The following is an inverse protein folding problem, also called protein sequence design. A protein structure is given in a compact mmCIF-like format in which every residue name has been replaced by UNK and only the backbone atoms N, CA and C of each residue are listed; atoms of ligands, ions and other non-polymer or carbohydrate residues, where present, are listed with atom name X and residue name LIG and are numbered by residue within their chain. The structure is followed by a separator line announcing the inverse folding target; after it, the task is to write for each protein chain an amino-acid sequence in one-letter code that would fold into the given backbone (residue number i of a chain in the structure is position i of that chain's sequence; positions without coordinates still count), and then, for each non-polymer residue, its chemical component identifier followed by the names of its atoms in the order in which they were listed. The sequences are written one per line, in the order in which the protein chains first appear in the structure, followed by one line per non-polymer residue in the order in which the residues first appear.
data_IF_645045233361
#
_entry.id   IF_645045233361
#
_cell.length_a   1.000
_cell.length_b   1.000
_cell.length_c   1.000
_cell.angle_alpha   90.00
_cell.angle_beta   90.00
_cell.angle_gamma   90.00
#
_symmetry.space_group_name_H-M   'P 1'
#
loop_
_entity.id
_entity.type
_entity.pdbx_description
1 polymer ?
#
# COMPACT_ATOMS: atom_id res chain seq x y z
N UNK A 1 -35.41 0.85 -15.95
CA UNK A 1 -34.08 -0.20 -15.50
C UNK A 1 -33.57 0.39 -15.38
N UNK A 2 -32.70 0.78 -14.23
CA UNK A 2 -31.99 1.79 -13.78
C UNK A 2 -30.19 1.57 -13.96
N UNK A 3 -29.76 2.76 -14.84
CA UNK A 3 -28.26 2.00 -14.34
C UNK A 3 -27.84 2.66 -13.38
N UNK A 4 -26.79 2.30 -12.96
CA UNK A 4 -26.56 2.51 -11.28
C UNK A 4 -25.21 3.32 -11.77
N UNK A 5 -25.14 4.22 -11.52
CA UNK A 5 -24.31 5.64 -11.71
C UNK A 5 -23.84 5.34 -11.18
N UNK A 6 -22.56 4.91 -10.65
CA UNK A 6 -20.80 4.58 -9.37
C UNK A 6 -20.77 5.91 -9.68
N UNK A 7 -20.73 7.10 -9.66
CA UNK A 7 -20.24 8.17 -9.31
C UNK A 7 -19.95 8.83 -7.76
N UNK A 8 -18.68 8.69 -7.62
CA UNK A 8 -18.56 8.99 -5.92
C UNK A 8 -19.30 10.54 -5.85
N UNK A 9 -20.06 11.24 -6.37
CA UNK A 9 -20.35 11.93 -5.67
C UNK A 9 -21.55 12.49 -4.92
N UNK A 10 -20.89 12.63 -3.37
CA UNK A 10 -21.51 13.41 -2.31
C UNK A 10 -20.64 13.24 -1.04
N UNK A 11 -19.58 13.96 -1.28
CA UNK A 11 -18.73 14.30 -0.35
C UNK A 11 -18.35 15.73 0.26
N UNK A 12 -19.63 16.78 -0.05
CA UNK A 12 -18.83 18.11 0.71
C UNK A 12 -20.20 18.42 1.33
N UNK A 13 -20.33 18.15 2.77
CA UNK A 13 -21.28 18.89 3.58
C UNK A 13 -20.22 19.92 4.53
N UNK A 14 -20.69 21.48 3.98
CA UNK A 14 -19.86 22.72 4.75
C UNK A 14 -19.75 22.39 6.47
N UNK A 15 -18.85 22.83 6.92
CA UNK A 15 -18.82 23.36 8.73
C UNK A 15 -18.00 24.67 8.72
N UNK A 16 -18.72 25.49 9.46
CA UNK A 16 -18.51 26.77 9.77
C UNK A 16 -19.18 26.59 11.08
N UNK A 17 -17.97 27.02 11.91
CA UNK A 17 -18.30 27.25 13.67
C UNK A 17 -17.10 26.83 14.79
N UNK A 18 -16.75 28.28 14.78
CA UNK A 18 -16.22 28.91 16.18
C UNK A 18 -15.51 27.84 17.03
N UNK A 19 -14.52 29.01 17.43
CA UNK A 19 -13.47 28.96 18.58
C UNK A 19 -14.01 29.56 19.90
N UNK A 20 -13.41 28.80 20.92
CA UNK A 20 -13.56 29.15 22.29
C UNK A 20 -12.37 28.88 22.99
N UNK A 21 -11.41 30.04 23.18
CA UNK A 21 -10.18 29.71 24.30
C UNK A 21 -10.29 29.60 25.77
N UNK A 22 -9.62 29.25 26.34
CA UNK A 22 -9.12 29.08 27.40
C UNK A 22 -8.02 28.99 28.54
N UNK A 23 -7.73 30.06 29.11
CA UNK A 23 -5.90 30.20 29.52
C UNK A 23 -6.01 29.34 30.88
N UNK A 24 -5.11 28.50 31.55
CA UNK A 24 -5.28 28.31 33.21
C UNK A 24 -3.59 28.06 33.44
N UNK A 25 -2.79 28.52 34.17
CA UNK A 25 -1.27 28.82 34.54
C UNK A 25 -1.37 27.70 35.86
N UNK A 26 -0.60 27.27 35.67
CA UNK A 26 -0.06 26.33 36.73
C UNK A 26 1.74 25.87 37.25
N UNK A 27 2.26 26.28 37.76
CA UNK A 27 3.32 26.21 38.46
C UNK A 27 4.70 24.84 38.59
N UNK A 28 5.92 24.99 38.81
CA UNK A 28 6.69 23.90 39.04
C UNK A 28 6.51 23.73 40.44
N UNK A 29 8.05 22.81 41.25
CA UNK A 29 8.93 22.95 41.53
C UNK A 29 9.62 21.99 41.34
N UNK A 30 10.93 21.53 41.45
CA UNK A 30 12.37 20.97 40.91
C UNK A 30 12.22 20.56 42.34
N UNK A 31 13.23 19.47 43.00
CA UNK A 31 14.40 19.86 43.54
C UNK A 31 15.13 18.56 43.23
N UNK A 32 16.58 19.09 43.01
CA UNK A 32 17.91 18.14 43.05
C UNK A 32 17.90 17.08 44.06
N UNK A 33 19.23 16.38 43.47
CA UNK A 33 20.32 16.17 43.96
C UNK A 33 20.52 14.51 43.92
N UNK A 34 22.14 14.24 43.35
CA UNK A 34 23.30 13.61 43.77
C UNK A 34 23.80 12.25 43.10
N UNK A 35 24.67 12.09 42.46
CA UNK A 35 25.36 11.10 41.90
C UNK A 35 26.23 10.11 43.16
N UNK A 36 26.14 8.91 42.56
CA UNK A 36 27.20 8.45 43.69
C UNK A 36 28.40 7.84 42.48
N UNK A 37 29.86 7.78 43.16
CA UNK A 37 31.13 7.49 42.68
C UNK A 37 31.56 6.10 42.24
N UNK A 38 31.91 5.87 40.70
CA UNK A 38 32.84 5.14 40.23
C UNK A 38 33.49 3.94 41.40
N UNK A 39 33.88 2.48 41.65
CA UNK A 39 35.20 2.10 41.56
C UNK A 39 36.09 1.61 40.56
N UNK A 40 36.97 1.06 41.52
CA UNK A 40 38.08 1.29 40.46
C UNK A 40 38.40 0.10 39.47
N UNK A 41 39.27 0.67 38.32
CA UNK A 41 39.87 -0.33 37.67
C UNK A 41 40.86 -1.20 38.07
N UNK A 42 40.65 -2.44 37.51
CA UNK A 42 42.01 -3.87 37.33
C UNK A 42 41.90 -3.96 36.23
N UNK A 43 43.82 -3.92 36.08
CA UNK A 43 44.20 -4.20 34.57
C UNK A 43 43.95 -5.82 34.31
N UNK A 44 43.58 -6.03 33.15
CA UNK A 44 44.06 -7.40 32.86
C UNK A 44 44.97 -7.44 31.93
N UNK A 45 45.71 -8.29 31.06
CA UNK A 45 46.94 -8.45 30.32
C UNK A 45 46.39 -8.81 28.67
N UNK A 46 47.20 -8.23 27.91
CA UNK A 46 46.64 -8.59 26.33
C UNK A 46 46.37 -10.48 26.01
N UNK A 47 45.38 -10.48 25.58
CA UNK A 47 45.17 -11.41 25.09
C UNK A 47 45.27 -11.45 23.37
N UNK A 48 45.89 -12.67 22.82
CA UNK A 48 46.43 -12.75 21.38
C UNK A 48 45.46 -13.20 20.70
N UNK A 49 45.92 -12.30 19.83
CA UNK A 49 44.72 -11.75 18.35
C UNK A 49 44.14 -12.96 17.72
N UNK A 50 43.16 -13.59 18.00
CA UNK A 50 42.59 -14.47 16.52
C UNK A 50 42.54 -13.67 15.16
N UNK A 51 42.52 -14.67 14.07
CA UNK A 51 42.70 -14.47 12.97
C UNK A 51 41.37 -14.18 12.23
N UNK A 52 41.65 -12.64 11.82
CA UNK A 52 40.66 -12.33 10.84
C UNK A 52 39.91 -13.14 9.86
N UNK A 53 38.08 -13.57 10.09
CA UNK A 53 37.35 -14.11 9.25
C UNK A 53 37.40 -13.04 7.85
N UNK A 54 38.20 -14.06 6.56
CA UNK A 54 37.74 -13.69 5.60
C UNK A 54 36.11 -12.89 5.17
N UNK A 55 35.74 -11.71 4.60
CA UNK A 55 35.22 -11.78 4.05
C UNK A 55 34.75 -12.41 2.83
N UNK A 56 33.37 -13.12 2.78
CA UNK A 56 33.26 -13.23 1.59
C UNK A 56 32.84 -12.37 0.11
N UNK A 57 34.18 -12.37 -0.65
CA UNK A 57 33.29 -11.00 -1.72
C UNK A 57 32.65 -11.97 -2.46
N UNK A 58 31.34 -10.70 -1.96
CA UNK A 58 29.98 -10.70 -3.09
C UNK A 58 30.57 -10.57 -4.30
N UNK A 59 30.63 -11.07 -5.30
CA UNK A 59 30.64 -10.69 -7.04
C UNK A 59 29.38 -9.24 -7.15
N UNK A 60 29.63 -8.04 -7.11
CA UNK A 60 28.39 -7.68 -7.48
C UNK A 60 27.78 -8.65 -8.79
N UNK A 61 25.92 -8.86 -8.44
CA UNK A 61 25.60 -9.77 -9.01
C UNK A 61 24.89 -8.49 -10.39
N UNK A 62 25.67 -9.39 -11.28
CA UNK A 62 24.83 -8.36 -13.03
C UNK A 62 23.70 -8.14 -13.02
N UNK A 63 22.86 -6.81 -12.35
CA UNK A 63 21.68 -6.26 -12.83
C UNK A 63 21.28 -6.81 -14.10
N UNK A 64 20.03 -7.52 -14.48
CA UNK A 64 19.96 -8.25 -16.14
C UNK A 64 19.27 -6.94 -16.94
N UNK A 65 20.39 -7.08 -17.83
CA UNK A 65 20.43 -5.76 -18.48
C UNK A 65 19.23 -5.58 -19.71
N UNK A 66 18.51 -4.62 -19.56
CA UNK A 66 16.88 -5.92 -20.61
C UNK A 66 15.54 -5.27 -20.18
N UNK A 67 14.61 -5.41 -21.06
CA UNK A 67 13.10 -4.79 -20.83
C UNK A 67 13.03 -5.64 -19.51
N UNK A 68 12.00 -5.52 -18.84
CA UNK A 68 11.13 -6.31 -17.79
C UNK A 68 10.11 -6.27 -17.57
N UNK A 69 9.15 -6.97 -17.39
CA UNK A 69 7.66 -7.13 -16.87
C UNK A 69 7.04 -5.78 -16.17
N UNK A 70 6.27 -5.63 -17.17
CA UNK A 70 5.15 -4.52 -16.46
C UNK A 70 3.41 -5.46 -16.75
N UNK A 71 2.85 -5.68 -15.73
CA UNK A 71 1.45 -5.72 -15.68
C UNK A 71 0.87 -4.32 -15.32
N UNK A 72 -0.46 -4.31 -16.30
CA UNK A 72 -1.35 -3.17 -16.06
C UNK A 72 -3.35 -3.91 -15.49
N UNK A 73 -3.56 -3.16 -14.62
CA UNK A 73 -4.89 -3.68 -14.19
C UNK A 73 -5.90 -2.42 -14.66
N UNK A 74 -7.03 -2.66 -14.62
CA UNK A 74 -7.91 -1.58 -15.58
C UNK A 74 -9.38 -1.79 -15.06
N UNK A 75 -10.57 -1.17 -15.25
CA UNK A 75 -11.53 -1.45 -15.51
C UNK A 75 -12.34 -1.79 -16.78
N UNK A 76 -12.50 -2.81 -16.84
CA UNK A 76 -12.96 -3.37 -18.15
C UNK A 76 -14.18 -2.43 -18.76
N UNK A 77 -15.09 -2.50 -17.71
CA UNK A 77 -16.79 -2.34 -17.76
C UNK A 77 -16.95 -0.67 -17.51
N UNK A 78 -15.95 -0.06 -17.52
CA UNK A 78 -15.60 1.43 -17.30
C UNK A 78 -15.88 1.57 -19.23
N UNK A 79 -16.81 2.95 -19.39
CA UNK A 79 -16.38 3.69 -20.81
C UNK A 79 -14.81 3.98 -21.39
N UNK A 80 -14.45 3.21 -22.18
CA UNK A 80 -13.01 3.34 -22.74
C UNK A 80 -12.44 2.62 -21.76
N UNK A 81 -12.94 1.29 -21.15
CA UNK A 81 -12.09 0.62 -20.40
C UNK A 81 -11.19 -0.63 -21.12
N UNK A 82 -10.35 -0.97 -20.86
CA UNK A 82 -9.41 -1.83 -21.06
C UNK A 82 -9.92 -3.22 -21.38
N UNK A 83 -9.72 -4.38 -21.92
CA UNK A 83 -10.28 -5.36 -22.19
C UNK A 83 -9.98 -6.77 -21.30
N UNK A 84 -9.06 -6.72 -19.92
CA UNK A 84 -8.28 -7.25 -19.07
C UNK A 84 -7.21 -7.27 -18.56
N UNK A 85 -6.24 -8.16 -17.96
CA UNK A 85 -4.72 -7.23 -17.81
C UNK A 85 -3.97 -7.23 -18.82
N UNK A 86 -3.61 -6.01 -18.71
CA UNK A 86 -2.35 -5.28 -19.79
C UNK A 86 -1.11 -6.35 -19.24
N UNK A 87 -0.15 -6.59 -20.72
CA UNK A 87 1.08 -6.70 -20.54
C UNK A 87 2.16 -5.70 -21.22
N UNK A 88 3.29 -5.61 -20.24
CA UNK A 88 4.10 -4.95 -21.09
C UNK A 88 5.26 -4.57 -20.51
N UNK A 89 6.14 -4.14 -20.86
CA UNK A 89 7.88 -4.19 -20.54
C UNK A 89 8.14 -2.86 -19.98
N UNK A 90 9.05 -2.54 -19.38
CA UNK A 90 9.82 -1.24 -19.20
C UNK A 90 11.02 -1.27 -19.29
N UNK A 91 12.15 -0.56 -20.18
CA UNK A 91 13.58 -0.64 -19.88
C UNK A 91 14.39 0.25 -18.29
N UNK A 92 14.64 -0.19 -17.59
CA UNK A 92 14.85 0.24 -16.53
C UNK A 92 15.97 1.25 -16.24
N UNK A 93 16.48 1.60 -17.36
CA UNK A 93 17.70 3.15 -17.44
C UNK A 93 16.40 4.12 -18.07
N UNK A 94 15.87 3.99 -19.05
CA UNK A 94 14.88 5.03 -19.39
C UNK A 94 13.62 5.17 -18.79
N UNK A 95 13.44 4.25 -18.15
CA UNK A 95 11.37 4.11 -17.85
C UNK A 95 11.03 3.87 -19.16
N UNK A 96 11.28 3.81 -20.37
CA UNK A 96 10.31 3.51 -21.69
C UNK A 96 9.67 2.50 -21.33
N UNK A 97 8.47 2.55 -21.31
CA UNK A 97 7.10 1.60 -21.27
C UNK A 97 6.77 1.08 -23.28
N UNK A 98 6.72 -0.22 -23.33
CA UNK A 98 6.99 -1.09 -24.49
C UNK A 98 5.25 -1.77 -24.21
N UNK A 99 4.28 -2.07 -25.43
CA UNK A 99 3.50 -2.96 -25.11
C UNK A 99 3.27 -4.14 -25.45
N UNK A 100 2.98 -5.09 -24.96
CA UNK A 100 3.22 -6.84 -24.92
C UNK A 100 1.43 -7.31 -24.98
N UNK A 101 0.46 -6.46 -25.18
CA UNK A 101 -0.59 -7.52 -25.13
C UNK A 101 -1.46 -7.29 -24.34
N UNK A 102 -2.58 -7.95 -24.44
CA UNK A 102 -3.62 -8.02 -23.28
C UNK A 102 -4.18 -9.21 -23.36
N UNK A 103 -4.20 -10.20 -22.12
CA UNK A 103 -5.09 -11.30 -21.90
C UNK A 103 -6.45 -10.97 -21.15
N UNK A 104 -7.52 -11.13 -22.46
CA UNK A 104 -9.31 -10.53 -22.45
C UNK A 104 -9.57 -11.79 -21.52
N UNK A 105 -10.83 -11.29 -21.24
CA UNK A 105 -11.72 -12.30 -19.83
C UNK A 105 -11.78 -12.45 -18.73
N UNK A 106 -10.43 -11.45 -18.01
CA UNK A 106 -10.79 -10.96 -16.76
C UNK A 106 -11.27 -9.77 -16.16
N UNK A 107 -12.59 -10.08 -15.83
CA UNK A 107 -13.72 -8.70 -15.67
C UNK A 107 -12.65 -7.64 -14.61
N UNK A 108 -12.79 -6.67 -14.95
CA UNK A 108 -12.24 -5.19 -14.04
C UNK A 108 -11.22 -5.64 -13.26
N UNK A 109 -9.76 -6.24 -13.81
CA UNK A 109 -8.58 -6.42 -13.02
C UNK A 109 -8.13 -5.19 -12.30
N UNK A 110 -8.59 -4.91 -11.41
CA UNK A 110 -8.42 -3.31 -11.14
C UNK A 110 -6.74 -3.30 -9.82
N UNK A 111 -6.87 -4.03 -8.77
CA UNK A 111 -5.78 -4.63 -8.40
C UNK A 111 -5.10 -5.89 -8.92
N UNK A 112 -3.51 -6.01 -8.86
CA UNK A 112 -3.18 -6.83 -9.13
C UNK A 112 -2.04 -7.35 -7.66
N UNK A 113 -1.70 -8.63 -8.07
CA UNK A 113 -0.62 -9.12 -7.01
C UNK A 113 0.45 -10.05 -7.39
N UNK A 114 1.49 -10.13 -7.55
CA UNK A 114 2.14 -11.49 -7.66
C UNK A 114 2.34 -12.61 -6.44
N UNK A 115 2.57 -13.63 -6.88
CA UNK A 115 2.74 -14.81 -5.84
C UNK A 115 4.31 -14.50 -5.51
N UNK A 116 4.71 -14.77 -5.03
CA UNK A 116 6.59 -14.76 -4.04
C UNK A 116 7.40 -15.47 -5.32
N UNK A 117 6.88 -16.57 -5.42
CA UNK A 117 7.74 -17.44 -6.55
C UNK A 117 7.41 -16.56 -7.71
N UNK A 118 7.17 -15.58 -8.51
CA UNK A 118 7.15 -15.01 -9.51
C UNK A 118 6.46 -15.48 -10.31
N UNK A 119 5.42 -17.04 -10.44
CA UNK A 119 5.14 -17.53 -11.56
C UNK A 119 3.45 -17.50 -11.75
N UNK A 120 3.22 -16.59 -10.49
CA UNK A 120 1.25 -16.49 -10.43
C UNK A 120 0.94 -14.99 -10.61
N UNK A 121 0.18 -14.18 -11.24
CA UNK A 121 -0.43 -13.40 -11.17
C UNK A 121 -2.06 -13.71 -10.42
N UNK A 122 -2.06 -12.49 -9.49
CA UNK A 122 -3.54 -12.91 -8.74
C UNK A 122 -4.11 -11.32 -9.20
N UNK A 123 -5.51 -11.29 -9.65
CA UNK A 123 -6.31 -10.05 -9.73
C UNK A 123 -7.63 -10.30 -9.48
N UNK A 124 -7.78 -8.66 -8.40
CA UNK A 124 -9.37 -9.07 -8.27
C UNK A 124 -10.36 -8.87 -8.97
N UNK A 125 -11.51 -9.25 -9.36
CA UNK A 125 -12.50 -8.93 -10.17
C UNK A 125 -13.50 -7.85 -9.33
N UNK A 126 -12.99 -6.35 -9.65
CA UNK A 126 -13.73 -5.46 -8.94
C UNK A 126 -15.58 -5.27 -9.32
N UNK A 127 -16.53 -6.06 -9.14
CA UNK A 127 -17.82 -6.62 -9.21
C UNK A 127 -18.35 -6.53 -8.13
N UNK A 128 -19.77 -6.29 -8.25
CA UNK A 128 -20.81 -6.18 -7.35
C UNK A 128 -20.41 -8.02 -6.56
N UNK A 129 -20.77 -8.87 -7.37
CA UNK A 129 -20.34 -10.37 -7.13
C UNK A 129 -18.60 -10.54 -7.49
N UNK A 130 -18.11 -10.35 -6.20
CA UNK A 130 -16.20 -10.12 -6.19
C UNK A 130 -15.93 -11.55 -6.38
N UNK A 131 -15.03 -11.04 -6.94
CA UNK A 131 -14.14 -12.78 -7.06
C UNK A 131 -12.65 -12.02 -7.22
N UNK A 132 -11.82 -13.09 -7.19
CA UNK A 132 -9.87 -13.18 -7.53
C UNK A 132 -9.78 -14.38 -8.43
N UNK A 133 -8.90 -13.76 -9.35
CA UNK A 133 -8.30 -14.61 -11.00
C UNK A 133 -7.04 -14.80 -10.44
N UNK A 134 -6.40 -16.31 -10.88
CA UNK A 134 -5.19 -16.79 -10.77
C UNK A 134 -4.82 -16.85 -11.77
N UNK A 135 -3.53 -16.61 -12.50
CA UNK A 135 -3.05 -16.17 -14.29
C UNK A 135 -1.55 -16.70 -14.04
N UNK A 136 -1.35 -18.10 -14.38
CA UNK A 136 -0.09 -18.74 -14.89
C UNK A 136 0.77 -17.14 -15.79
N UNK A 137 1.98 -16.73 -15.18
CA UNK A 137 2.32 -15.91 -16.33
C UNK A 137 3.35 -16.10 -17.27
N UNK A 138 4.00 -17.80 -17.19
CA UNK A 138 4.92 -18.10 -18.19
C UNK A 138 3.86 -18.49 -19.91
N UNK A 139 2.63 -18.73 -19.72
CA UNK A 139 1.77 -18.82 -21.10
C UNK A 139 0.41 -18.16 -21.11
N UNK A 140 0.47 -17.08 -19.68
CA UNK A 140 -0.71 -16.05 -19.82
C UNK A 140 -2.00 -16.82 -19.45
N UNK A 141 -2.02 -18.44 -18.90
CA UNK A 141 -3.02 -18.94 -19.26
C UNK A 141 -3.62 -18.90 -17.50
N UNK A 142 -5.23 -18.68 -17.10
CA UNK A 142 -6.00 -18.19 -16.57
C UNK A 142 -6.22 -19.56 -15.76
N UNK A 143 -5.56 -19.54 -14.74
CA UNK A 143 -6.18 -20.89 -13.58
C UNK A 143 -7.35 -21.18 -12.87
N UNK A 144 -7.99 -20.24 -13.07
CA UNK A 144 -9.53 -20.51 -12.36
C UNK A 144 -9.34 -18.70 -11.78
N UNK A 145 -11.10 -18.52 -11.36
CA UNK A 145 -11.02 -17.81 -10.45
C UNK A 145 -12.12 -18.43 -9.51
N UNK A 146 -12.07 -17.66 -8.12
CA UNK A 146 -12.91 -17.56 -7.00
C UNK A 146 -13.71 -16.76 -6.23
N UNK A 147 -14.67 -16.77 -6.00
CA UNK A 147 -15.58 -15.57 -5.63
C UNK A 147 -15.08 -15.36 -4.86
N UNK A 148 -14.88 -13.43 -3.69
CA UNK A 148 -14.54 -13.13 -2.54
C UNK A 148 -15.44 -13.86 -1.53
N UNK A 149 -16.92 -13.50 -1.56
CA UNK A 149 -18.42 -13.84 -1.33
C UNK A 149 -18.47 -12.04 -0.62
N UNK A 150 -17.76 -11.43 -1.32
CA UNK A 150 -18.38 -9.97 -1.20
C UNK A 150 -18.43 -9.24 -2.13
N UNK A 151 -18.60 -8.44 -2.41
CA UNK A 151 -18.70 -6.91 -3.20
C UNK A 151 -17.68 -5.93 -3.66
N UNK A 152 -17.48 -6.12 -4.76
CA UNK A 152 -16.14 -4.53 -5.16
C UNK A 152 -14.92 -4.95 -4.59
N UNK A 153 -14.31 -6.51 -4.97
CA UNK A 153 -12.86 -6.40 -4.31
C UNK A 153 -11.84 -5.76 -5.04
N UNK A 154 -11.10 -4.88 -4.36
CA UNK A 154 -10.47 -3.49 -4.35
C UNK A 154 -8.88 -3.79 -4.40
N UNK A 155 -8.83 -4.52 -3.53
CA UNK A 155 -6.96 -4.96 -3.00
C UNK A 155 -7.03 -6.41 -3.07
N UNK A 156 -5.76 -7.21 -3.27
CA UNK A 156 -5.69 -8.53 -3.33
C UNK A 156 -4.18 -8.80 -2.98
N UNK A 157 -3.67 -9.11 -1.88
CA UNK A 157 -2.13 -9.97 -1.61
C UNK A 157 -1.87 -10.86 -1.33
N UNK A 158 -0.56 -11.45 -1.44
CA UNK A 158 -0.42 -13.08 -1.13
C UNK A 158 0.30 -12.82 0.18
N UNK A 159 0.53 -13.95 1.31
CA UNK A 159 1.04 -14.07 2.60
C UNK A 159 2.61 -14.52 1.98
N UNK A 160 3.65 -13.58 2.82
CA UNK A 160 4.59 -14.24 1.94
C UNK A 160 5.42 -15.32 2.00
N UNK A 161 4.64 -16.24 2.54
CA UNK A 161 4.77 -17.78 2.98
C UNK A 161 3.94 -18.60 1.24
N UNK A 162 3.49 -17.93 0.21
CA UNK A 162 3.05 -18.26 -0.45
C UNK A 162 1.60 -19.01 -0.67
N UNK A 163 1.42 -19.41 0.68
CA UNK A 163 0.24 -20.29 1.18
C UNK A 163 -1.40 -19.97 1.11
N UNK A 164 -1.46 -18.21 1.20
CA UNK A 164 -2.79 -17.94 1.38
C UNK A 164 -2.70 -16.27 0.29
N UNK A 165 -4.02 -16.57 0.08
CA UNK A 165 -4.47 -15.19 -0.93
C UNK A 165 -5.25 -14.40 -0.08
N UNK A 166 -5.81 -12.90 0.22
CA UNK A 166 -6.24 -12.06 0.93
C UNK A 166 -6.73 -11.35 -0.18
N UNK A 167 -8.14 -10.78 0.34
CA UNK A 167 -8.88 -10.15 -0.43
C UNK A 167 -9.91 -8.91 0.43
N UNK A 168 -9.42 -7.73 -0.25
CA UNK A 168 -10.54 -6.54 0.47
C UNK A 168 -11.72 -6.20 0.03
N UNK A 169 -13.03 -6.17 0.32
CA UNK A 169 -14.11 -6.51 -0.54
C UNK A 169 -14.94 -4.91 0.22
N UNK A 170 -13.98 -3.70 -0.96
CA UNK A 170 -14.79 -2.52 -0.54
C UNK A 170 -16.17 -2.19 -0.07
N UNK A 171 -17.36 -2.81 -1.46
CA UNK A 171 -18.73 -2.73 -0.90
C UNK A 171 -19.19 -3.46 0.11
N UNK A 172 -18.89 -4.85 0.68
CA UNK A 172 -19.45 -5.53 1.68
C UNK A 172 -18.41 -5.15 3.22
N UNK A 173 -17.60 -4.29 2.80
CA UNK A 173 -16.58 -4.48 4.13
C UNK A 173 -16.02 -5.39 4.85
N UNK A 174 -15.45 -6.28 3.60
CA UNK A 174 -15.05 -7.74 4.54
C UNK A 174 -13.97 -8.03 3.73
N UNK A 175 -13.20 -9.12 4.24
CA UNK A 175 -11.95 -9.67 4.01
C UNK A 175 -11.93 -11.19 3.64
N UNK A 176 -11.48 -11.40 2.33
CA UNK A 176 -11.74 -13.20 2.27
C UNK A 176 -10.26 -13.31 2.60
N UNK A 177 -10.28 -14.84 3.16
CA UNK A 177 -8.80 -15.39 2.71
C UNK A 177 -9.03 -16.89 1.72
N UNK A 178 -8.48 -16.91 0.54
CA UNK A 178 -8.04 -18.04 -0.07
C UNK A 178 -6.61 -19.03 0.13
N UNK A 179 -6.63 -20.43 -0.30
CA UNK A 179 -5.73 -21.35 0.21
C UNK A 179 -5.20 -21.19 -0.86
N UNK A 180 -3.90 -21.06 -1.54
CA UNK A 180 -3.13 -21.48 -3.10
C UNK A 180 -2.29 -22.68 -2.63
N UNK A 181 -2.57 -23.25 -4.08
CA UNK A 181 -2.29 -24.63 -3.84
C UNK A 181 -0.53 -24.75 -4.37
N UNK A 182 -0.01 -25.92 -4.84
CA UNK A 182 1.71 -25.42 -5.38
C UNK A 182 1.88 -25.21 -6.92
N UNK A 183 0.46 -25.10 -7.75
CA UNK A 183 0.34 -24.81 -8.94
C UNK A 183 0.20 -23.26 -9.14
N UNK A 184 -0.47 -22.38 -7.80
CA UNK A 184 -0.55 -21.27 -7.55
C UNK A 184 -2.11 -20.88 -7.84
N UNK A 185 -2.95 -21.98 -8.13
CA UNK A 185 -4.47 -22.05 -8.20
C UNK A 185 -4.76 -21.72 -7.11
N UNK A 186 -5.91 -20.69 -7.23
CA UNK A 186 -6.76 -20.54 -6.11
C UNK A 186 -8.00 -21.15 -5.38
N UNK A 187 -7.94 -22.04 -3.91
CA UNK A 187 -9.06 -22.87 -3.73
C UNK A 187 -9.97 -21.87 -3.31
N UNK A 188 -10.82 -23.06 -2.69
CA UNK A 188 -12.27 -22.39 -2.31
C UNK A 188 -12.10 -21.67 -1.23
N UNK A 189 -12.89 -20.11 -0.61
CA UNK A 189 -12.66 -20.11 0.14
C UNK A 189 -12.77 -19.96 1.84
N UNK A 190 -11.39 -19.95 2.67
CA UNK A 190 -11.37 -20.53 3.38
C UNK A 190 -11.83 -19.99 5.19
N UNK A 191 -11.67 -18.43 4.52
CA UNK A 191 -12.74 -17.53 5.53
C UNK A 191 -13.14 -16.32 5.64
N UNK A 192 -14.39 -15.51 5.70
CA UNK A 192 -14.37 -14.13 5.44
C UNK A 192 -14.84 -13.23 6.65
N UNK A 193 -14.42 -12.16 6.68
CA UNK A 193 -14.34 -11.51 8.14
C UNK A 193 -15.22 -10.73 7.89
N UNK A 194 -16.44 -10.07 8.07
CA UNK A 194 -17.22 -8.78 8.15
C UNK A 194 -16.82 -7.98 9.09
N UNK A 195 -16.59 -7.17 8.62
CA UNK A 195 -15.71 -5.09 9.26
C UNK A 195 -17.38 -4.82 10.04
N UNK A 196 -17.03 -4.67 10.80
CA UNK A 196 -18.68 -3.70 11.94
C UNK A 196 -18.12 -2.31 12.69
N UNK A 197 -18.86 -1.48 11.97
CA UNK A 197 -18.71 -0.46 12.29
C UNK A 197 -19.74 0.23 13.66
N UNK A 198 -19.40 0.26 14.92
CA UNK A 198 -20.41 0.71 15.67
C UNK A 198 -21.35 2.02 15.51
N UNK A 199 -20.05 2.83 15.12
CA UNK A 199 -20.90 4.43 14.51
C UNK A 199 -19.64 5.12 13.45
N UNK A 200 -20.20 5.03 11.91
CA UNK A 200 -19.67 5.72 11.08
C UNK A 200 -19.48 6.66 11.53
N UNK A 201 -18.23 7.85 11.07
CA UNK A 201 -18.00 9.07 11.18
C UNK A 201 -18.99 9.67 10.34
N UNK A 202 -18.96 10.92 10.16
CA UNK A 202 -19.42 11.76 9.28
C UNK A 202 -19.22 12.08 7.81
N UNK A 203 -20.32 10.97 6.91
CA UNK A 203 -20.32 10.76 5.47
C UNK A 203 -19.56 8.94 5.12
N UNK A 204 -19.68 8.15 6.24
CA UNK A 204 -19.33 7.09 6.07
C UNK A 204 -20.45 6.38 6.28
N UNK A 205 -21.13 5.11 4.91
CA UNK A 205 -22.19 4.74 5.19
C UNK A 205 -22.14 3.52 5.91
N UNK A 206 -20.63 3.21 6.10
CA UNK A 206 -20.48 1.89 6.76
C UNK A 206 -19.27 0.98 6.14
N UNK A 207 -18.89 0.08 6.81
CA UNK A 207 -17.84 -0.60 6.55
C UNK A 207 -17.44 -0.56 4.94
N UNK A 208 -16.20 -0.31 4.66
CA UNK A 208 -15.02 -0.48 3.27
C UNK A 208 -13.91 -0.63 3.40
N UNK A 209 -13.44 -1.86 3.10
CA UNK A 209 -12.06 -2.58 3.35
C UNK A 209 -11.37 -2.19 2.09
N UNK A 210 -10.48 -1.21 1.99
CA UNK A 210 -10.16 -0.63 1.01
C UNK A 210 -8.48 -2.01 0.64
N UNK A 211 -7.62 -2.11 1.85
CA UNK A 211 -6.55 -2.95 1.53
C UNK A 211 -6.63 -3.80 2.63
N UNK A 212 -5.67 -4.96 1.81
CA UNK A 212 -5.47 -6.04 2.94
C UNK A 212 -4.35 -6.86 3.06
N UNK A 213 -2.80 -6.87 3.96
CA UNK A 213 -1.30 -6.79 3.91
C UNK A 213 -1.20 -7.49 5.02
N UNK A 214 -0.35 -8.20 4.56
CA UNK A 214 0.63 -9.00 5.61
C UNK A 214 1.85 -8.21 6.79
N UNK A 215 2.26 -8.21 7.76
CA UNK A 215 3.13 -7.47 8.27
C UNK A 215 4.65 -7.81 7.99
N UNK A 216 5.59 -7.10 7.69
CA UNK A 216 7.09 -7.41 7.48
C UNK A 216 7.38 -8.81 7.63
N UNK A 217 7.45 -8.93 9.06
CA UNK A 217 7.74 -10.47 9.72
C UNK A 217 6.71 -11.70 9.33
N UNK A 218 5.85 -11.61 8.23
CA UNK A 218 4.57 -12.51 8.69
C UNK A 218 3.41 -12.92 9.60
N UNK A 219 3.87 -12.22 10.54
CA UNK A 219 2.99 -12.61 12.04
C UNK A 219 1.75 -12.05 11.71
N UNK A 220 1.30 -11.53 11.14
CA UNK A 220 0.11 -10.53 11.48
C UNK A 220 -0.67 -10.03 9.68
N UNK A 221 -1.66 -10.23 9.68
CA UNK A 221 -2.82 -9.74 8.75
C UNK A 221 -3.25 -8.51 8.72
N UNK A 222 -3.02 -7.03 8.38
CA UNK A 222 -3.92 -6.12 8.66
C UNK A 222 -4.66 -6.12 7.48
N UNK A 223 -6.08 -5.12 7.94
CA UNK A 223 -7.20 -4.71 6.94
C UNK A 223 -7.34 -3.61 7.24
N UNK A 224 -6.89 -2.74 6.13
CA UNK A 224 -7.65 -1.33 6.51
C UNK A 224 -8.87 -0.82 5.99
N UNK A 225 -9.81 -0.44 7.09
CA UNK A 225 -11.00 0.21 6.27
C UNK A 225 -11.37 1.06 6.76
N UNK A 226 -11.36 1.96 5.18
CA UNK A 226 -12.00 3.49 4.96
C UNK A 226 -13.18 3.75 6.05
N UNK A 227 -14.59 3.10 5.89
CA UNK A 227 -15.83 2.92 6.30
C UNK A 227 -15.98 3.27 7.89
N UNK A 228 -15.27 2.59 8.15
CA UNK A 228 -15.12 2.43 10.10
C UNK A 228 -13.88 3.06 10.46
N UNK A 229 -12.88 3.64 10.03
CA UNK A 229 -12.03 4.65 10.42
C UNK A 229 -10.98 3.60 11.07
N UNK A 230 -10.87 2.61 10.77
CA UNK A 230 -9.98 1.52 11.66
C UNK A 230 -8.75 0.76 10.72
N UNK A 231 -7.99 0.44 11.50
CA UNK A 231 -6.99 -0.70 10.90
C UNK A 231 -7.38 -2.23 11.64
N UNK A 232 -7.53 -2.81 11.46
CA UNK A 232 -7.96 -4.30 12.05
C UNK A 232 -6.10 -5.45 12.05
N UNK A 233 -6.33 -6.21 12.89
CA UNK A 233 -4.96 -6.49 12.74
C UNK A 233 -5.62 -8.24 13.15
N UNK A 234 -4.88 -9.00 12.66
CA UNK A 234 -5.41 -10.79 12.46
C UNK A 234 -4.40 -11.29 13.05
N UNK A 235 -4.47 -12.38 13.16
CA UNK A 235 -3.31 -13.52 13.57
C UNK A 235 -3.74 -14.80 12.49
N UNK A 236 -3.02 -15.44 11.25
CA UNK A 236 -3.48 -16.24 10.33
C UNK A 236 -3.31 -17.33 11.03
N UNK A 237 -4.50 -18.30 11.46
CA UNK A 237 -3.89 -19.82 11.64
C UNK A 237 -3.59 -20.27 10.61
N UNK A 238 -2.78 -20.57 9.94
CA UNK A 238 -1.96 -21.36 8.33
C UNK A 238 -2.57 -22.93 8.24
N UNK A 239 -3.16 -23.09 9.02
CA UNK A 239 -3.69 -24.38 9.02
C UNK A 239 -5.00 -24.56 8.39
N UNK A 240 -6.17 -23.35 8.52
CA UNK A 240 -7.25 -23.38 8.14
C UNK A 240 -7.64 -22.30 7.36
N UNK A 241 -6.60 -21.32 7.57
CA UNK A 241 -7.04 -20.13 6.65
C UNK A 241 -7.45 -19.16 7.57
N UNK A 242 -7.85 -19.43 8.91
CA UNK A 242 -8.79 -18.72 9.37
C UNK A 242 -7.87 -17.07 9.99
N UNK A 243 -8.94 -16.13 10.18
CA UNK A 243 -8.45 -14.89 10.87
C UNK A 243 -8.91 -14.71 12.19
N UNK A 244 -7.83 -14.70 12.90
CA UNK A 244 -8.42 -14.02 14.20
C UNK A 244 -8.12 -13.16 14.75
N UNK A 245 -8.71 -11.78 14.52
CA UNK A 245 -8.87 -10.22 15.57
C UNK A 245 -7.94 -10.22 16.53
N UNK A 246 -6.82 -9.46 16.94
CA UNK A 246 -6.12 -9.96 17.85
C UNK A 246 -5.73 -7.67 18.38
N UNK A 247 -6.11 -6.61 17.26
CA UNK A 247 -5.93 -5.63 17.56
C UNK A 247 -6.56 -5.04 16.67
N UNK A 248 -6.92 -3.67 17.24
CA UNK A 248 -8.24 -2.55 16.63
C UNK A 248 -6.91 -1.23 16.73
N UNK A 249 -6.75 -0.56 15.72
CA UNK A 249 -6.22 1.10 15.79
C UNK A 249 -7.31 2.06 15.18
N UNK A 250 -7.63 2.74 15.20
CA UNK A 250 -8.72 3.54 14.97
C UNK A 250 -7.67 5.19 14.61
N UNK A 251 -8.43 5.55 13.61
CA UNK A 251 -8.12 7.00 13.38
C UNK A 251 -8.86 7.88 13.65
N UNK A 252 -8.57 9.42 13.22
CA UNK A 252 -9.62 10.63 14.11
C UNK A 252 -11.46 9.99 13.32
N UNK A 253 -12.29 10.47 13.85
CA UNK A 253 -13.39 10.56 13.05
C UNK A 253 -13.62 11.01 11.36
N UNK A 254 -14.29 10.16 10.56
CA UNK A 254 -14.26 10.74 9.18
C UNK A 254 -12.67 10.55 8.63
N UNK A 255 -11.56 10.22 8.77
CA UNK A 255 -10.88 10.46 8.45
C UNK A 255 -10.22 9.23 7.18
N UNK A 256 -11.06 8.26 7.01
CA UNK A 256 -10.68 7.49 5.60
C UNK A 256 -9.67 6.64 5.36
N UNK A 257 -9.28 6.21 6.18
CA UNK A 257 -8.02 5.09 6.14
C UNK A 257 -8.09 4.31 5.05
N UNK A 258 -7.10 4.62 3.83
CA UNK A 258 -7.03 3.84 2.80
C UNK A 258 -6.11 2.63 2.36
N UNK A 259 -4.94 3.07 2.73
CA UNK A 259 -3.70 2.18 2.66
C UNK A 259 -2.90 2.60 3.61
N UNK A 260 -2.26 1.64 3.74
CA UNK A 260 -1.27 1.33 4.86
C UNK A 260 0.06 0.94 3.90
N UNK A 261 1.60 1.23 4.66
CA UNK A 261 2.40 0.70 3.87
C UNK A 261 3.56 0.77 5.06
N UNK A 262 4.12 -0.45 5.15
CA UNK A 262 5.17 -0.72 6.36
C UNK A 262 6.55 -0.28 6.24
N UNK A 263 7.21 0.78 6.93
CA UNK A 263 8.91 0.86 6.82
C UNK A 263 9.47 -0.06 6.58
N UNK A 264 10.42 -0.29 5.99
CA UNK A 264 11.43 -1.94 5.95
C UNK A 264 12.29 -2.56 7.14
N UNK A 265 11.94 -1.30 8.25
CA UNK A 265 12.46 -1.82 9.59
C UNK A 265 11.49 -2.55 10.29
N UNK A 266 10.44 -2.43 9.75
CA UNK A 266 8.65 -3.38 9.87
C UNK A 266 8.07 -2.49 11.92
N UNK A 267 9.27 -1.46 12.35
CA UNK A 267 8.55 -1.01 13.63
C UNK A 267 7.23 0.33 13.14
N UNK A 268 7.35 0.62 11.98
CA UNK A 268 6.75 1.80 11.54
C UNK A 268 6.02 1.35 10.16
N UNK A 269 4.69 2.29 10.04
CA UNK A 269 4.31 2.28 8.63
C UNK A 269 3.54 3.62 8.81
N UNK A 270 3.16 3.45 7.46
CA UNK A 270 2.29 4.98 7.20
C UNK A 270 0.71 4.70 6.11
N UNK A 271 0.29 5.56 6.94
CA UNK A 271 -1.45 5.05 6.81
C UNK A 271 -1.74 6.42 5.91
N UNK A 272 -2.00 6.33 4.73
CA UNK A 272 -2.60 7.32 4.05
C UNK A 272 -4.44 7.35 3.94
N UNK A 273 -5.13 8.41 4.59
CA UNK A 273 -6.01 8.69 5.30
C UNK A 273 -6.93 9.81 3.65
N UNK A 274 -8.03 8.86 2.75
CA UNK A 274 -8.43 9.60 1.82
C UNK A 274 -9.29 10.41 2.16
N UNK A 275 -9.65 10.71 3.34
CA UNK A 275 -11.28 11.49 3.42
C UNK A 275 -10.93 12.57 4.00
N UNK A 276 -9.72 12.61 5.04
CA UNK A 276 -9.21 14.02 5.53
C UNK A 276 -8.20 14.82 4.96
N UNK A 277 -7.78 13.82 3.65
CA UNK A 277 -6.25 14.64 2.89
C UNK A 277 -5.14 14.11 3.96
N UNK A 278 -5.02 13.28 4.21
CA UNK A 278 -3.77 13.22 5.46
C UNK A 278 -3.12 12.01 5.49
N UNK A 279 -1.74 12.28 6.18
CA UNK A 279 -0.87 10.14 5.98
C UNK A 279 -0.79 10.70 8.26
N UNK A 280 -0.66 9.49 8.65
CA UNK A 280 -0.18 9.56 9.99
C UNK A 280 1.22 7.96 10.22
N UNK A 281 1.74 8.93 10.81
CA UNK A 281 3.01 7.65 11.12
C UNK A 281 2.49 7.02 12.72
N UNK A 282 2.23 5.52 11.61
CA UNK A 282 2.03 4.18 13.48
C UNK A 282 2.76 3.97 13.76
N UNK A 283 3.16 3.64 14.87
CA UNK A 283 4.08 2.34 15.14
C UNK A 283 3.36 1.23 15.47
N UNK A 284 3.91 0.11 14.88
CA UNK A 284 3.74 -1.20 15.12
C UNK A 284 4.35 -2.37 15.82
N UNK A 285 3.92 -2.80 16.78
CA UNK A 285 4.35 -3.74 17.84
C UNK A 285 4.30 -5.23 17.15
N UNK A 286 5.38 -5.52 16.30
CA UNK A 286 5.23 -7.33 15.88
C UNK A 286 4.80 -8.42 16.74
N UNK A 287 4.81 -8.40 17.97
CA UNK A 287 4.42 -9.14 19.21
C UNK A 287 3.19 -9.65 18.82
N UNK A 288 2.60 -8.50 19.28
CA UNK A 288 1.01 -8.09 19.81
C UNK A 288 0.04 -7.84 18.23
N UNK A 289 0.91 -7.68 17.11
CA UNK A 289 0.09 -6.89 16.57
C UNK A 289 -0.55 -5.86 16.12
N UNK A 290 -0.05 -4.93 17.44
CA UNK A 290 -0.97 -3.77 17.71
C UNK A 290 -0.45 -2.70 16.78
N UNK A 291 -1.20 -2.05 16.37
CA UNK A 291 -1.12 -0.36 15.51
C UNK A 291 -1.22 0.58 16.34
N UNK A 292 -0.57 1.45 16.31
CA UNK A 292 -0.69 2.68 17.43
C UNK A 292 -0.73 4.07 16.39
N UNK A 293 -1.29 4.42 15.85
CA UNK A 293 -1.64 5.86 15.01
C UNK A 293 -1.14 7.13 15.75
N UNK A 294 -0.64 7.37 14.84
CA UNK A 294 0.03 8.44 16.00
C UNK A 294 -0.93 10.02 15.04
N UNK A 295 0.22 11.21 15.21
CA UNK A 295 -0.50 12.61 14.92
C UNK A 295 -0.30 12.52 13.34
N UNK A 296 -2.00 12.89 12.49
CA UNK A 296 -1.78 12.88 11.09
C UNK A 296 -1.33 14.36 10.60
N UNK A 297 -1.01 14.26 9.42
CA UNK A 297 -0.10 15.50 9.14
C UNK A 297 -0.43 15.78 7.01
N UNK A 298 -0.62 16.93 6.62
CA UNK A 298 -1.18 16.95 5.66
C UNK A 298 -0.20 16.57 4.66
N UNK A 299 -1.11 16.38 3.23
CA UNK A 299 -0.38 15.95 2.54
C UNK A 299 0.34 16.93 1.47
N UNK A 300 0.33 17.97 2.07
CA UNK A 300 1.07 19.01 1.02
C UNK A 300 0.46 19.29 -0.46
N UNK A 301 -0.75 18.89 -0.57
CA UNK A 301 -1.52 19.23 -1.60
C UNK A 301 -2.09 20.51 -1.74
N UNK A 302 -2.53 21.30 -2.82
CA UNK A 302 -3.06 22.62 -2.73
C UNK A 302 -3.96 23.08 -2.50
N UNK A 303 -5.21 24.06 -2.30
CA UNK A 303 -6.49 24.61 -1.92
C UNK A 303 -7.01 23.88 -3.29
N UNK A 304 -8.54 22.87 -2.71
CA UNK A 304 -8.78 22.18 -3.40
C UNK A 304 -9.38 20.81 -3.44
N UNK A 305 -10.19 19.74 -4.21
CA UNK A 305 -10.48 18.30 -3.51
C UNK A 305 -9.16 17.32 -3.97
N UNK A 306 -8.18 16.72 -2.76
CA UNK A 306 -7.72 15.80 -3.25
C UNK A 306 -7.75 15.07 -2.23
N UNK A 307 -7.55 13.68 -2.91
CA UNK A 307 -8.24 11.93 -2.17
C UNK A 307 -6.25 11.15 -2.47
N UNK A 308 -5.89 11.22 -1.56
CA UNK A 308 -4.85 10.07 -1.04
C UNK A 308 -4.99 8.76 -1.67
N UNK A 309 -4.26 8.43 -2.26
CA UNK A 309 -4.16 7.02 -2.88
C UNK A 309 -3.57 5.87 -2.16
N UNK A 310 -2.07 5.96 -2.81
CA UNK A 310 -1.29 5.06 -2.16
C UNK A 310 -0.44 5.83 -1.64
N UNK A 311 0.46 4.93 -0.64
CA UNK A 311 1.30 5.43 -0.05
C UNK A 311 2.45 4.40 -0.40
N UNK A 312 4.23 4.82 -0.79
CA UNK A 312 4.44 3.76 -1.07
C UNK A 312 6.15 3.99 -0.04
N UNK A 313 7.41 3.43 0.25
CA UNK A 313 8.47 3.49 1.01
C UNK A 313 9.49 2.92 -0.15
N UNK A 314 10.46 3.63 -0.23
CA UNK A 314 11.54 2.78 -1.10
C UNK A 314 12.51 2.18 -0.50
N UNK A 315 13.18 0.72 -1.03
CA UNK A 315 13.40 -0.08 -0.26
C UNK A 315 14.56 -0.36 0.62
N UNK A 316 15.31 1.08 0.67
CA UNK A 316 16.09 1.21 1.96
C UNK A 316 15.36 2.46 3.10
N UNK A 317 14.01 2.45 2.81
CA UNK A 317 13.73 3.14 3.92
C UNK A 317 13.81 4.57 3.81
N UNK A 318 14.43 5.24 2.98
CA UNK A 318 14.96 6.59 3.06
C UNK A 318 14.04 7.88 3.02
N UNK A 319 13.29 7.37 1.77
CA UNK A 319 11.87 8.53 1.25
C UNK A 319 10.45 7.56 1.06
N UNK A 320 9.81 8.16 1.32
CA UNK A 320 8.14 7.73 1.07
C UNK A 320 7.32 8.85 -0.30
N UNK A 321 6.59 8.03 -1.24
CA UNK A 321 5.69 8.50 -2.06
C UNK A 321 4.37 8.73 -1.73
N UNK A 322 3.51 9.83 -2.15
CA UNK A 322 2.15 10.22 -2.25
C UNK A 322 1.10 10.12 -3.08
N UNK A 323 0.62 9.16 -4.01
CA UNK A 323 -0.29 9.49 -4.83
C UNK A 323 -1.83 10.48 -4.47
N UNK A 324 -1.63 11.81 -4.86
CA UNK A 324 -3.03 12.60 -4.46
C UNK A 324 -3.94 13.01 -5.67
N UNK A 325 -5.13 11.90 -6.17
CA UNK A 325 -6.26 12.05 -6.42
C UNK A 325 -6.91 13.65 -6.78
N UNK A 326 -6.79 14.21 -8.11
CA UNK A 326 -7.59 15.33 -7.91
C UNK A 326 -6.89 16.34 -8.42
N UNK A 327 -6.01 16.37 -7.51
CA UNK A 327 -4.35 17.25 -7.50
C UNK A 327 -3.75 17.34 -8.29
N UNK A 328 -3.56 15.54 -8.44
CA UNK A 328 -2.81 14.84 -9.45
C UNK A 328 -1.18 15.19 -9.55
N UNK A 329 -1.21 14.78 -7.91
CA UNK A 329 0.07 14.92 -7.97
C UNK A 329 1.00 13.69 -6.79
N UNK A 330 2.55 13.41 -6.84
CA UNK A 330 2.91 12.92 -5.76
C UNK A 330 3.37 13.49 -4.90
N UNK A 331 3.26 13.81 -3.60
CA UNK A 331 3.66 13.95 -2.65
C UNK A 331 5.04 13.27 -1.92
N UNK A 332 5.93 13.96 -1.85
CA UNK A 332 7.56 13.01 -1.34
C UNK A 332 7.36 13.66 -0.14
N UNK A 333 7.92 12.32 0.50
CA UNK A 333 8.88 12.66 1.98
C UNK A 333 10.15 12.20 2.18
N UNK A 334 10.86 12.87 3.04
CA UNK A 334 11.95 12.11 3.74
C UNK A 334 11.50 10.97 4.92
N UNK A 335 12.24 10.57 5.09
CA UNK A 335 11.84 9.66 6.35
C UNK A 335 12.70 9.65 7.40
N UNK A 336 12.81 9.63 8.69
CA UNK A 336 13.36 10.71 9.34
C UNK A 336 13.59 9.21 10.90
N UNK A 337 14.10 9.38 11.53
CA UNK A 337 14.29 9.05 13.04
C UNK A 337 14.10 6.94 12.78
N UNK A 338 14.41 6.26 11.87
CA UNK A 338 14.28 4.99 11.78
C UNK A 338 12.94 4.81 11.27
N UNK A 339 12.07 5.69 10.66
CA UNK A 339 11.07 5.54 9.99
C UNK A 339 9.89 5.74 11.00
N UNK A 340 10.05 6.89 12.12
CA UNK A 340 9.13 7.43 13.15
C UNK A 340 8.59 8.67 13.20
N UNK A 341 9.45 9.03 11.79
CA UNK A 341 8.48 10.53 11.27
C UNK A 341 8.95 10.79 9.47
N UNK A 342 7.47 11.37 9.13
CA UNK A 342 7.68 12.00 7.82
C UNK A 342 7.87 13.16 7.63
N UNK A 343 9.11 13.54 6.95
CA UNK A 343 9.23 15.06 6.80
C UNK A 343 8.75 15.57 5.33
N UNK A 344 7.52 16.06 4.98
CA UNK A 344 7.16 16.23 3.71
C UNK A 344 8.33 17.22 2.96
N UNK A 345 8.72 16.96 1.95
CA UNK A 345 9.40 17.65 1.03
C UNK A 345 8.91 18.47 -0.48
N UNK A 346 8.55 17.81 -1.22
CA UNK A 346 7.44 18.28 -1.97
C UNK A 346 6.66 18.08 -2.60
N UNK A 347 5.86 18.72 -3.67
CA UNK A 347 4.57 17.57 -4.37
C UNK A 347 5.06 17.92 -5.46
N UNK A 348 4.90 16.87 -6.55
CA UNK A 348 5.31 16.76 -7.83
C UNK A 348 4.35 16.47 -8.81
N UNK A 349 3.90 17.23 -10.05
CA UNK A 349 3.11 17.03 -10.85
C UNK A 349 3.03 15.90 -11.42
N UNK A 350 1.60 15.26 -11.75
CA UNK A 350 1.53 13.86 -12.84
C UNK A 350 1.14 14.21 -14.08
N UNK A 351 1.26 14.42 -15.39
CA UNK A 351 1.03 14.71 -16.64
C UNK A 351 0.19 13.34 -16.85
N UNK A 352 -0.76 13.11 -15.79
CA UNK A 352 -1.99 12.54 -15.95
C UNK A 352 -2.94 12.62 -15.07
N UNK A 353 -4.00 12.28 -15.28
CA UNK A 353 -5.66 12.31 -14.30
C UNK A 353 -5.63 11.61 -13.51
N UNK A 354 -5.80 11.49 -12.11
CA UNK A 354 -6.73 10.31 -10.99
C UNK A 354 -5.72 9.36 -11.04
N UNK A 355 -4.67 9.81 -10.03
CA UNK A 355 -3.62 8.63 -9.74
C UNK A 355 -3.91 7.59 -8.84
N UNK A 356 -4.73 6.65 -9.34
CA UNK A 356 -5.02 5.66 -8.79
C UNK A 356 -4.15 4.67 -7.38
N UNK A 357 -3.09 4.14 -7.99
CA UNK A 357 -2.49 3.34 -7.70
C UNK A 357 -0.79 3.70 -8.16
N UNK A 358 0.31 3.49 -7.46
CA UNK A 358 1.72 3.74 -7.62
C UNK A 358 2.39 2.60 -7.38
N UNK A 359 3.64 2.21 -7.83
CA UNK A 359 4.40 1.43 -7.87
C UNK A 359 5.71 1.38 -7.99
N UNK A 360 6.57 1.16 -7.13
CA UNK A 360 8.38 1.23 -7.21
C UNK A 360 8.81 -0.15 -7.84
N UNK A 361 9.60 0.19 -8.99
CA UNK A 361 10.16 -0.80 -9.66
C UNK A 361 11.18 -1.71 -8.43
N UNK A 362 11.12 -2.91 -8.84
CA UNK A 362 12.11 -3.87 -7.61
C UNK A 362 13.62 -2.59 -7.42
N UNK A 363 14.01 -2.42 -8.01
CA UNK A 363 15.38 -1.66 -7.41
C UNK A 363 14.94 -0.12 -6.89
N UNK A 364 13.96 0.23 -6.63
CA UNK A 364 13.09 1.38 -6.51
C UNK A 364 13.92 3.01 -7.29
N UNK A 365 14.48 2.39 -8.29
CA UNK A 365 14.66 3.46 -9.55
C UNK A 365 13.91 3.64 -10.51
N UNK A 366 12.73 3.36 -10.43
CA UNK A 366 11.37 3.80 -11.13
C UNK A 366 10.18 3.79 -10.35
N UNK A 367 9.55 4.78 -10.57
CA UNK A 367 8.12 4.99 -9.86
C UNK A 367 7.22 4.93 -11.21
N UNK A 368 5.97 4.29 -11.41
CA UNK A 368 5.31 4.35 -11.82
C UNK A 368 3.41 4.92 -11.21
N UNK A 369 2.85 5.17 -12.17
CA UNK A 369 1.64 6.43 -11.80
C UNK A 369 0.60 5.25 -12.74
N UNK A 370 -0.45 4.94 -12.25
CA UNK A 370 -1.72 4.25 -12.83
C UNK A 370 -2.75 5.64 -12.88
N UNK A 371 -3.24 6.37 -13.69
CA UNK A 371 -3.70 7.03 -13.99
C UNK A 371 -5.32 6.83 -15.12
N UNK A 372 -6.13 6.57 -13.50
CA UNK A 372 -7.74 6.25 -13.94
C UNK A 372 -8.14 6.79 -15.17
N UNK A 373 -8.12 8.67 -14.94
CA UNK A 373 -9.25 9.10 -15.88
C UNK A 373 -8.53 9.61 -17.34
N UNK A 374 -7.13 9.77 -17.40
CA UNK A 374 -6.84 9.71 -18.60
C UNK A 374 -6.06 8.74 -19.01
N UNK A 375 -6.58 7.37 -18.74
CA UNK A 375 -6.22 6.39 -19.28
C UNK A 375 -4.71 6.18 -19.66
N UNK A 376 -3.55 6.61 -18.52
CA UNK A 376 -2.58 6.11 -19.01
C UNK A 376 -1.39 6.17 -17.35
N UNK A 377 -0.61 5.61 -17.75
CA UNK A 377 1.00 5.05 -16.90
C UNK A 377 1.84 5.84 -17.22
N UNK A 378 2.45 6.82 -15.86
CA UNK A 378 3.69 7.60 -15.81
C UNK A 378 4.61 7.53 -15.32
N UNK A 379 5.83 6.97 -15.81
CA UNK A 379 6.77 7.00 -15.05
C UNK A 379 7.71 7.94 -15.14
N UNK A 380 8.38 7.62 -13.64
CA UNK A 380 9.35 9.05 -12.90
C UNK A 380 10.42 8.18 -12.55
N UNK A 381 12.02 9.21 -12.41
CA UNK A 381 13.24 8.31 -12.70
C UNK A 381 13.15 8.89 -11.01
N UNK A 382 13.34 7.97 -9.89
CA UNK A 382 13.94 8.10 -8.41
C UNK A 382 15.45 8.40 -8.67
N UNK A 383 15.83 9.60 -7.71
CA UNK A 383 17.10 10.38 -7.59
C UNK A 383 17.38 9.26 -5.87
N UNK A 384 18.31 8.34 -5.74
CA UNK A 384 18.49 7.47 -4.60
C UNK A 384 19.01 8.80 -3.78
N UNK A 385 19.91 9.41 -3.86
CA UNK A 385 20.25 9.95 -2.67
C UNK A 385 19.14 11.29 -2.13
N UNK A 386 18.46 11.64 -3.47
CA UNK A 386 17.54 12.61 -2.70
C UNK A 386 16.32 12.44 -2.75
N UNK A 387 15.68 11.63 -3.64
CA UNK A 387 14.65 11.04 -3.77
C UNK A 387 13.42 11.60 -4.39
N UNK A 388 14.41 12.54 -5.00
CA UNK A 388 13.69 13.54 -6.10
C UNK A 388 13.08 12.54 -7.37
N UNK A 389 12.10 13.09 -8.16
CA UNK A 389 11.51 12.40 -9.25
C UNK A 389 11.45 13.75 -10.27
N UNK A 390 11.87 13.20 -11.31
CA UNK A 390 11.82 13.65 -12.63
C UNK A 390 11.46 12.69 -13.55
N UNK A 391 10.55 12.87 -14.37
CA UNK A 391 9.60 12.19 -15.45
C UNK A 391 10.33 11.97 -16.60
N UNK A 392 10.10 10.32 -16.84
CA UNK A 392 10.95 9.31 -17.52
C UNK A 392 10.56 9.83 -18.97
N UNK A 393 9.60 10.08 -19.54
CA UNK A 393 8.82 10.45 -20.92
C UNK A 393 8.08 10.66 -20.94
N UNK A 394 6.70 10.72 -21.95
CA UNK A 394 5.77 10.81 -22.17
C UNK A 394 4.78 9.71 -21.74
N UNK A 395 3.82 10.09 -21.30
CA UNK A 395 2.63 9.18 -20.47
C UNK A 395 2.45 7.62 -22.07
N UNK A 396 2.49 6.76 -21.18
CA UNK A 396 2.14 5.48 -22.09
C UNK A 396 0.80 5.05 -21.89
N UNK A 397 0.02 4.46 -22.82
CA UNK A 397 -1.55 5.06 -23.36
C UNK A 397 -1.75 3.36 -22.50
N UNK A 398 -2.69 3.69 -21.74
CA UNK A 398 -3.40 2.38 -20.87
C UNK A 398 -5.02 2.78 -20.59
N UNK A 399 -5.83 1.80 -21.29
CA UNK A 399 -7.43 2.37 -21.24
C UNK A 399 -7.37 2.10 -19.78
N UNK A 400 -8.05 3.29 -18.76
CA UNK A 400 -8.45 3.32 -17.49
C UNK A 400 -7.48 2.53 -16.81
N UNK A 401 -6.45 2.84 -17.07
CA UNK A 401 -5.43 2.13 -15.92
C UNK A 401 -5.69 2.25 -14.88
N UNK A 402 -5.60 1.24 -13.81
CA UNK A 402 -5.30 1.98 -12.03
C UNK A 402 -4.70 0.75 -11.35
N UNK A 403 -4.10 0.13 -11.90
CA UNK A 403 -2.91 -0.69 -11.07
C UNK A 403 -1.62 -0.80 -12.24
N UNK A 404 -0.43 -0.39 -11.76
CA UNK A 404 0.98 -0.78 -12.36
C UNK A 404 1.69 -2.16 -11.55
N UNK A 405 2.26 -3.12 -11.78
CA UNK A 405 2.78 -3.83 -11.28
C UNK A 405 3.89 -4.34 -12.00
N UNK A 406 5.34 -3.38 -11.87
CA UNK A 406 6.50 -3.64 -12.24
C UNK A 406 7.24 -5.06 -11.91
N UNK A 407 7.93 -5.56 -12.31
CA UNK A 407 9.31 -6.80 -11.81
C UNK A 407 10.11 -6.72 -12.27
#
# INVERSE_FOLDING_TARGET
MGRGDWSRRRFVGALAGTAAAAAGCGESPDPTTSAPSAPPTTSEPPAARAPEPSTPSTSPTSTPTGPRPLHLGTYTSAENGGSGIGFATYDPESGKVSEGGTLKGVDDPSYLALHPDGHTLYAVNERSQGAVTAVRLSDRTVLGSRSTGGGAPCHVSVHPGGRWLFSANYASGSVAVHPLDASGAIGGRADLVVHSSPDPGPGQEGPHAHQVVTSPDGGHVLAVDLGTDTVYSYRLDERSGRLTEVARARTRPGAGPRHLTFHPGGRYAYLANEADNTVAVCAYDARTGRLTVGAAQSTGTGPGTSYPAQLLVTPDGSYAYLANRGDNSLTRYGVEADGARLRLLDTVPIPGDFPRQIALSPDGRLLFTANQRSSSVCVFHVDPDSGRLRLAGEPFASPVAVCALPL
#
